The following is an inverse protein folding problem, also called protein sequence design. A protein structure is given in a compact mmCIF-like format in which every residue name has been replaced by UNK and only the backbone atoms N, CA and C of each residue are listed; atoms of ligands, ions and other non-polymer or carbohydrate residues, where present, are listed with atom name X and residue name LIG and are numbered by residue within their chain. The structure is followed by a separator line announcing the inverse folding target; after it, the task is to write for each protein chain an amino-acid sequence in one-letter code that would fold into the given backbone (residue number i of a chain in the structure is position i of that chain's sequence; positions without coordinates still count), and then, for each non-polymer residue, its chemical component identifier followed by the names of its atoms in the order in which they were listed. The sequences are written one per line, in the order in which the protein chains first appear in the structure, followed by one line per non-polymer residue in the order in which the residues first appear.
data_IF_973443362626
#
_entry.id   IF_973443362626
#
_cell.length_a   1.000
_cell.length_b   1.000
_cell.length_c   1.000
_cell.angle_alpha   90.00
_cell.angle_beta   90.00
_cell.angle_gamma   90.00
#
_symmetry.space_group_name_H-M   'P 1'
#
loop_
_entity.id
_entity.type
_entity.pdbx_description
1 polymer ?
#
# COMPACT_ATOMS: atom_id res chain seq x y z
N UNK A 1 13.89 2.04 -27.65
CA UNK A 1 13.59 3.52 -26.91
C UNK A 1 13.98 4.58 -27.05
N UNK A 2 12.84 5.26 -27.55
CA UNK A 2 13.63 6.87 -28.28
C UNK A 2 14.08 7.63 -27.33
N UNK A 3 15.56 7.95 -27.41
CA UNK A 3 16.09 8.66 -26.23
C UNK A 3 15.70 10.17 -25.65
N UNK A 4 15.08 10.58 -24.75
CA UNK A 4 14.62 11.35 -24.22
C UNK A 4 15.60 12.76 -24.58
N UNK A 5 15.31 13.75 -25.02
CA UNK A 5 15.42 14.80 -25.81
C UNK A 5 15.93 15.36 -24.30
N UNK A 6 17.34 16.06 -24.26
CA UNK A 6 17.96 16.49 -23.22
C UNK A 6 17.73 17.96 -23.54
N UNK A 7 16.87 19.33 -22.70
CA UNK A 7 17.38 20.48 -22.65
C UNK A 7 17.94 21.18 -21.43
N UNK A 8 19.16 21.85 -21.76
CA UNK A 8 19.71 22.64 -21.35
C UNK A 8 19.77 24.09 -21.47
N UNK A 9 19.68 24.11 -19.94
CA UNK A 9 19.50 25.50 -20.26
C UNK A 9 20.88 26.56 -19.63
N UNK A 10 21.40 27.48 -20.73
CA UNK A 10 23.10 28.11 -20.35
C UNK A 10 22.44 29.37 -20.00
N UNK A 11 23.04 29.83 -18.69
CA UNK A 11 22.72 31.30 -18.33
C UNK A 11 24.38 31.88 -18.44
N UNK A 12 24.54 32.45 -19.49
CA UNK A 12 25.97 33.19 -19.71
C UNK A 12 26.00 34.37 -20.22
N UNK A 13 26.74 35.35 -20.62
CA UNK A 13 26.62 36.70 -20.68
C UNK A 13 27.51 36.66 -21.82
N UNK A 14 28.78 35.67 -21.75
CA UNK A 14 30.05 35.83 -22.85
C UNK A 14 29.86 35.55 -23.53
N UNK A 15 29.95 35.74 -24.79
CA UNK A 15 29.78 34.97 -26.30
C UNK A 15 30.68 33.81 -27.03
N UNK A 16 31.82 34.17 -26.20
CA UNK A 16 32.87 33.02 -26.66
C UNK A 16 33.03 32.20 -25.71
N UNK A 17 32.74 32.58 -25.08
CA UNK A 17 32.14 31.19 -23.67
C UNK A 17 31.00 30.28 -24.44
N UNK A 18 30.23 31.40 -24.70
CA UNK A 18 29.16 30.40 -25.17
C UNK A 18 28.89 29.48 -26.28
N UNK A 19 29.81 30.07 -27.00
CA UNK A 19 30.45 29.31 -28.50
C UNK A 19 31.10 28.00 -28.09
N UNK A 20 32.03 27.99 -26.88
CA UNK A 20 32.88 27.32 -26.77
C UNK A 20 32.16 25.49 -26.06
N UNK A 21 31.18 26.21 -25.65
CA UNK A 21 29.79 25.58 -24.52
C UNK A 21 28.98 24.76 -25.30
N UNK A 22 28.83 25.34 -26.74
CA UNK A 22 28.48 24.98 -28.28
C UNK A 22 28.65 24.01 -28.61
N UNK A 23 30.09 24.05 -28.99
CA UNK A 23 31.51 23.36 -29.52
C UNK A 23 31.58 22.13 -28.94
N UNK A 24 31.51 22.55 -27.36
CA UNK A 24 31.97 21.24 -26.36
C UNK A 24 30.70 19.72 -26.45
N UNK A 25 29.57 20.36 -26.19
CA UNK A 25 28.14 19.55 -26.29
C UNK A 25 28.13 19.16 -27.68
N UNK A 26 28.30 19.65 -28.92
CA UNK A 26 27.93 18.89 -30.04
C UNK A 26 28.82 18.15 -30.93
N UNK A 27 30.23 17.93 -30.18
CA UNK A 27 31.30 17.14 -30.97
C UNK A 27 30.94 16.28 -30.44
N UNK A 28 30.94 15.42 -28.87
CA UNK A 28 30.29 14.59 -28.31
C UNK A 28 28.61 13.78 -27.39
N UNK A 29 28.07 14.86 -27.53
CA UNK A 29 26.86 14.30 -27.22
C UNK A 29 25.80 13.36 -27.80
N UNK A 30 26.02 12.16 -26.66
CA UNK A 30 25.63 11.11 -27.09
C UNK A 30 23.82 10.99 -27.11
N UNK A 31 22.83 11.18 -28.27
CA UNK A 31 21.17 11.73 -28.20
C UNK A 31 20.99 12.82 -28.37
N UNK A 32 19.78 12.70 -28.39
CA UNK A 32 19.18 14.66 -28.97
C UNK A 32 19.27 15.62 -27.76
N UNK A 33 19.65 16.37 -27.93
CA UNK A 33 19.75 17.67 -26.74
C UNK A 33 19.40 19.18 -27.81
N UNK A 34 18.77 19.79 -26.89
CA UNK A 34 18.75 21.51 -26.70
C UNK A 34 19.09 22.52 -26.03
N UNK A 35 19.96 23.25 -26.55
CA UNK A 35 20.73 24.24 -25.71
C UNK A 35 19.90 25.30 -25.72
N UNK A 36 18.94 26.03 -25.20
CA UNK A 36 18.45 27.24 -24.73
C UNK A 36 19.64 28.35 -24.07
N UNK A 37 20.37 29.19 -24.48
CA UNK A 37 20.96 30.61 -24.04
C UNK A 37 20.18 31.53 -23.64
N UNK A 38 21.17 32.11 -22.76
CA UNK A 38 20.67 33.53 -22.24
C UNK A 38 21.41 33.99 -21.27
N UNK A 39 21.56 35.76 -21.62
CA UNK A 39 22.58 36.69 -21.21
C UNK A 39 22.32 37.20 -19.66
N UNK A 40 21.36 37.31 -19.37
CA UNK A 40 21.09 37.77 -18.08
C UNK A 40 20.38 36.72 -17.38
N UNK A 41 20.66 36.77 -15.63
CA UNK A 41 19.85 35.87 -14.86
C UNK A 41 18.42 36.50 -14.28
N UNK A 42 17.64 37.29 -14.84
CA UNK A 42 16.50 37.77 -14.78
C UNK A 42 16.09 36.81 -16.12
N UNK A 43 16.22 37.06 -16.62
CA UNK A 43 15.67 36.74 -18.04
C UNK A 43 15.48 34.73 -17.87
N UNK A 44 16.66 34.34 -17.27
CA UNK A 44 16.74 32.97 -17.53
C UNK A 44 15.98 32.42 -15.85
N UNK A 45 15.84 33.10 -15.15
CA UNK A 45 15.11 32.98 -14.07
C UNK A 45 13.58 32.93 -14.34
N UNK A 46 13.15 33.56 -15.66
CA UNK A 46 11.72 33.88 -16.14
C UNK A 46 11.35 32.37 -17.25
N UNK A 47 12.77 32.21 -17.79
CA UNK A 47 12.35 31.01 -18.86
C UNK A 47 12.82 29.93 -18.19
N UNK A 48 13.18 30.06 -17.03
CA UNK A 48 13.58 28.63 -15.98
C UNK A 48 11.98 28.70 -15.13
N UNK A 49 10.95 28.95 -14.80
CA UNK A 49 10.07 29.20 -14.52
C UNK A 49 9.00 28.31 -15.01
N UNK A 50 9.17 27.99 -16.88
CA UNK A 50 8.53 27.13 -17.49
C UNK A 50 8.66 25.52 -17.25
N UNK A 51 9.74 25.40 -16.29
CA UNK A 51 10.17 23.93 -15.94
C UNK A 51 10.25 22.57 -16.85
N UNK A 52 10.96 23.31 -18.03
CA UNK A 52 11.25 22.16 -18.90
C UNK A 52 13.05 22.20 -19.10
N UNK A 53 13.70 22.41 -18.55
CA UNK A 53 15.06 21.99 -18.25
C UNK A 53 15.71 21.19 -17.68
N UNK A 54 16.20 19.86 -18.14
CA UNK A 54 16.63 19.21 -17.30
C UNK A 54 18.09 19.63 -16.20
N UNK A 55 18.69 20.61 -16.80
CA UNK A 55 19.77 21.25 -15.99
C UNK A 55 20.06 22.73 -16.90
N UNK A 56 20.35 23.21 -15.66
CA UNK A 56 20.89 24.27 -15.55
C UNK A 56 22.61 24.59 -15.60
N UNK A 57 23.16 25.04 -16.21
CA UNK A 57 24.93 25.66 -16.52
C UNK A 57 24.71 26.76 -16.26
N UNK A 58 25.38 27.63 -15.18
CA UNK A 58 25.00 29.05 -14.52
C UNK A 58 26.37 29.41 -14.50
N UNK A 59 26.67 30.58 -15.15
CA UNK A 59 27.97 31.91 -15.25
C UNK A 59 27.54 32.49 -13.49
N UNK A 60 28.61 32.51 -12.79
CA UNK A 60 28.19 33.56 -11.60
C UNK A 60 28.33 34.75 -11.62
N UNK A 61 28.74 35.41 -13.36
CA UNK A 61 29.34 36.70 -13.16
C UNK A 61 28.60 37.45 -13.83
N UNK A 62 26.75 37.48 -14.06
CA UNK A 62 26.15 37.81 -15.26
C UNK A 62 26.57 39.53 -14.65
N UNK A 63 25.61 40.08 -15.87
CA UNK A 63 25.80 41.80 -15.59
C UNK A 63 24.78 42.46 -14.78
N UNK A 64 23.82 41.46 -14.37
CA UNK A 64 22.55 41.76 -13.64
C UNK A 64 22.86 40.89 -11.89
N UNK A 65 24.00 40.53 -11.86
CA UNK A 65 23.69 39.48 -10.68
C UNK A 65 25.08 38.77 -10.45
N UNK A 66 26.02 38.67 -9.40
CA UNK A 66 27.32 37.97 -9.08
C UNK A 66 27.15 37.09 -7.64
N UNK A 67 28.43 35.93 -7.88
CA UNK A 67 28.92 35.51 -6.91
C UNK A 67 27.65 34.31 -6.46
N UNK A 68 27.86 34.26 -5.43
CA UNK A 68 26.55 33.37 -4.49
C UNK A 68 25.39 33.65 -4.52
N UNK A 69 25.24 34.88 -5.05
CA UNK A 69 23.89 35.38 -5.07
C UNK A 69 22.88 34.95 -6.33
N UNK A 70 23.70 35.12 -7.21
CA UNK A 70 23.16 34.44 -8.80
C UNK A 70 22.86 33.13 -8.56
N UNK A 71 23.98 32.30 -7.51
CA UNK A 71 23.24 30.99 -7.65
C UNK A 71 21.88 30.92 -6.58
N UNK A 72 21.68 31.57 -5.77
CA UNK A 72 20.67 31.09 -5.12
C UNK A 72 19.56 32.06 -5.45
N UNK A 73 19.58 33.12 -6.53
CA UNK A 73 18.45 33.00 -7.04
C UNK A 73 17.85 32.24 -7.89
N UNK A 74 19.11 32.09 -8.89
CA UNK A 74 18.48 30.61 -9.61
C UNK A 74 18.33 29.57 -8.89
N UNK A 75 18.75 28.94 -8.05
CA UNK A 75 17.98 28.14 -7.07
C UNK A 75 16.42 27.94 -6.84
N UNK A 76 16.47 29.25 -6.47
CA UNK A 76 15.09 29.62 -5.84
C UNK A 76 13.98 29.69 -7.10
N UNK A 77 14.62 29.93 -8.33
CA UNK A 77 13.94 30.02 -9.00
C UNK A 77 13.48 28.68 -9.76
N UNK A 78 14.51 27.86 -9.95
CA UNK A 78 14.28 26.10 -10.78
C UNK A 78 13.60 25.14 -9.54
N UNK A 79 13.54 25.37 -7.95
CA UNK A 79 13.47 24.47 -7.58
C UNK A 79 14.15 24.02 -6.90
N UNK A 80 13.95 22.47 -6.31
CA UNK A 80 15.29 21.17 -6.20
C UNK A 80 15.36 20.35 -6.94
N UNK A 81 14.16 20.11 -8.28
CA UNK A 81 14.25 19.09 -8.81
C UNK A 81 15.19 19.52 -10.41
N UNK A 82 15.60 20.89 -10.35
CA UNK A 82 16.44 21.02 -11.99
C UNK A 82 18.17 20.86 -10.92
N UNK A 83 19.19 20.62 -11.51
CA UNK A 83 19.91 20.74 -11.14
C UNK A 83 21.21 21.84 -11.74
N UNK A 84 21.64 22.60 -11.17
CA UNK A 84 22.55 23.44 -11.83
C UNK A 84 24.36 23.25 -11.38
N UNK A 85 24.57 23.17 -12.64
CA UNK A 85 26.11 23.22 -12.88
C UNK A 85 26.85 24.40 -12.70
N UNK A 86 27.83 25.09 -11.90
CA UNK A 86 28.11 26.39 -12.14
C UNK A 86 29.55 26.51 -12.99
N UNK A 87 29.06 27.54 -13.62
CA UNK A 87 30.41 27.61 -14.59
C UNK A 87 31.13 28.67 -13.85
N UNK A 88 32.58 28.84 -13.52
CA UNK A 88 33.31 29.44 -12.97
C UNK A 88 35.01 30.34 -14.09
N UNK A 89 34.90 31.51 -13.91
CA UNK A 89 36.25 32.15 -13.68
C UNK A 89 37.02 31.50 -13.37
N UNK A 90 38.78 31.62 -13.66
CA UNK A 90 40.00 31.00 -13.22
C UNK A 90 40.32 31.63 -11.64
N UNK A 91 39.88 32.94 -11.25
CA UNK A 91 39.77 33.74 -9.99
C UNK A 91 38.17 33.60 -8.84
N UNK A 92 37.60 32.96 -9.48
CA UNK A 92 36.06 32.54 -8.91
C UNK A 92 35.78 31.24 -8.18
N UNK A 93 37.34 29.84 -8.12
CA UNK A 93 36.74 28.76 -7.59
C UNK A 93 36.33 28.87 -6.45
N UNK A 94 36.93 29.57 -5.43
CA UNK A 94 36.65 29.57 -4.04
C UNK A 94 35.13 30.14 -3.68
N UNK A 95 34.89 30.55 -4.73
CA UNK A 95 32.95 31.11 -4.79
C UNK A 95 32.34 29.87 -5.57
N UNK A 96 32.51 28.93 -6.43
CA UNK A 96 32.28 27.92 -7.26
C UNK A 96 32.17 26.62 -5.81
N UNK A 97 33.85 26.37 -5.36
CA UNK A 97 33.11 25.60 -3.80
C UNK A 97 31.93 25.97 -3.07
N UNK A 98 32.04 26.83 -2.71
CA UNK A 98 30.88 27.30 -1.90
C UNK A 98 29.46 27.31 -2.19
N UNK A 99 29.18 27.71 -3.88
CA UNK A 99 27.96 27.02 -4.36
C UNK A 99 27.93 25.76 -4.27
N UNK A 100 28.89 24.80 -4.52
CA UNK A 100 28.84 23.50 -4.57
C UNK A 100 28.12 22.87 -3.00
N UNK A 101 29.15 23.50 -1.93
CA UNK A 101 28.35 23.05 -0.77
C UNK A 101 27.03 24.07 -0.19
N UNK A 102 26.18 24.95 -0.98
CA UNK A 102 25.55 24.91 -0.93
C UNK A 102 23.94 24.35 -1.46
N UNK A 103 24.47 23.58 -2.26
CA UNK A 103 23.56 22.70 -3.29
C UNK A 103 23.93 22.53 -4.87
N UNK A 104 24.74 23.59 -5.53
CA UNK A 104 24.92 23.42 -6.51
C UNK A 104 25.33 21.59 -7.42
N UNK A 105 25.31 20.91 -7.96
CA UNK A 105 25.32 19.53 -8.87
C UNK A 105 27.12 19.41 -8.57
N UNK A 106 27.43 20.62 -9.26
CA UNK A 106 29.04 20.76 -9.88
C UNK A 106 29.43 22.19 -9.72
N UNK A 107 30.78 22.03 -10.29
CA UNK A 107 31.07 23.41 -10.99
C UNK A 107 32.11 22.82 -12.00
N UNK A 108 32.45 24.01 -12.97
CA UNK A 108 33.45 23.44 -14.02
C UNK A 108 33.88 25.05 -14.21
N UNK A 109 35.24 25.09 -14.43
CA UNK A 109 36.38 26.21 -14.80
C UNK A 109 36.39 26.50 -15.81
N UNK A 110 36.12 27.68 -16.33
CA UNK A 110 35.82 28.18 -17.47
C UNK A 110 37.63 27.71 -18.05
N UNK A 111 37.56 27.82 -19.27
CA UNK A 111 39.04 27.31 -19.97
C UNK A 111 39.67 26.14 -19.82
N UNK A 112 39.44 25.72 -18.71
CA UNK A 112 39.51 24.16 -18.22
C UNK A 112 39.15 23.03 -18.03
N UNK A 113 37.75 23.33 -18.87
CA UNK A 113 36.81 22.23 -19.27
C UNK A 113 36.94 21.61 -20.76
N UNK A 114 37.08 20.11 -21.15
CA UNK A 114 36.77 19.86 -21.52
C UNK A 114 35.74 18.82 -22.40
N UNK A 115 35.32 18.65 -23.37
CA UNK A 115 34.14 17.92 -24.00
C UNK A 115 33.64 16.71 -22.72
N UNK A 116 34.29 15.84 -22.49
CA UNK A 116 34.46 14.84 -21.74
C UNK A 116 33.84 15.14 -20.39
N UNK A 117 34.67 16.07 -19.30
CA UNK A 117 34.25 17.03 -18.29
C UNK A 117 32.78 17.46 -18.49
N UNK A 118 32.41 18.53 -19.37
CA UNK A 118 31.05 19.06 -19.44
C UNK A 118 30.13 17.65 -20.01
N UNK A 119 30.10 16.75 -20.30
CA UNK A 119 29.26 16.18 -20.63
C UNK A 119 28.85 15.30 -19.53
N UNK A 120 29.77 14.65 -19.09
CA UNK A 120 29.78 14.03 -17.51
C UNK A 120 29.12 14.60 -16.44
N UNK A 121 29.41 15.81 -16.06
CA UNK A 121 29.11 16.42 -15.36
C UNK A 121 27.52 16.95 -14.86
N UNK A 122 27.44 17.27 -16.97
CA UNK A 122 25.88 17.17 -16.67
C UNK A 122 25.25 15.90 -16.41
N UNK A 123 25.73 14.85 -17.41
CA UNK A 123 24.79 13.89 -17.00
C UNK A 123 24.75 13.02 -15.76
N UNK A 124 25.55 13.69 -14.86
CA UNK A 124 25.89 13.23 -13.14
C UNK A 124 24.89 13.78 -12.33
N UNK A 125 24.74 15.20 -12.63
CA UNK A 125 23.81 16.01 -12.42
C UNK A 125 22.46 15.71 -12.57
N UNK A 126 22.07 15.47 -14.02
CA UNK A 126 20.81 14.86 -14.48
C UNK A 126 20.78 13.76 -13.48
N UNK A 127 21.28 12.70 -13.89
CA UNK A 127 20.99 11.45 -12.77
C UNK A 127 21.04 11.31 -11.45
N UNK A 128 21.36 12.19 -11.12
CA UNK A 128 21.55 12.43 -9.01
C UNK A 128 20.38 12.97 -9.07
N UNK A 129 19.74 14.07 -9.34
CA UNK A 129 18.29 14.46 -9.68
C UNK A 129 17.16 14.10 -9.47
N UNK A 130 17.48 13.21 -10.97
CA UNK A 130 16.60 12.16 -11.12
C UNK A 130 15.65 11.45 -10.03
N UNK A 131 17.10 10.73 -9.57
CA UNK A 131 17.20 10.09 -8.52
C UNK A 131 16.74 10.33 -7.00
N UNK A 132 17.13 11.45 -6.60
CA UNK A 132 16.88 11.76 -5.62
C UNK A 132 15.51 12.04 -5.82
N UNK A 133 14.58 12.43 -6.52
CA UNK A 133 13.25 12.92 -6.77
C UNK A 133 12.60 11.77 -6.56
N UNK A 134 12.93 10.75 -7.55
CA UNK A 134 12.64 9.28 -7.44
C UNK A 134 12.07 8.99 -5.70
N UNK A 135 13.74 8.82 -5.53
CA UNK A 135 13.49 8.45 -3.44
C UNK A 135 12.57 9.42 -2.70
N UNK A 136 12.50 10.34 -3.18
CA UNK A 136 11.35 11.27 -2.38
C UNK A 136 10.42 11.29 -2.58
N UNK A 137 10.04 10.77 -3.83
CA UNK A 137 8.30 10.41 -4.25
C UNK A 137 7.86 8.84 -3.49
N UNK A 138 9.23 7.90 -3.87
CA UNK A 138 8.96 6.32 -3.05
C UNK A 138 8.68 6.62 -1.16
N UNK A 139 9.32 7.54 -0.81
CA UNK A 139 9.11 8.04 0.70
C UNK A 139 8.24 8.36 0.81
N UNK A 140 7.54 9.53 0.38
CA UNK A 140 6.22 10.57 0.82
C UNK A 140 5.22 9.22 0.62
N UNK A 141 5.10 8.50 -0.57
CA UNK A 141 4.26 7.14 -1.02
C UNK A 141 4.36 6.14 0.15
N UNK A 142 5.00 5.83 0.77
CA UNK A 142 5.32 4.98 1.87
C UNK A 142 5.31 5.43 3.25
N UNK A 143 5.32 6.77 3.45
CA UNK A 143 4.12 7.22 4.39
C UNK A 143 3.05 7.51 4.53
N UNK A 144 2.69 8.03 3.42
CA UNK A 144 1.01 7.71 2.90
C UNK A 144 0.86 6.74 3.35
N UNK A 145 1.00 5.24 2.95
CA UNK A 145 0.39 4.21 3.17
C UNK A 145 0.72 3.68 4.72
N UNK A 146 1.86 4.25 5.16
CA UNK A 146 2.28 3.95 6.39
C UNK A 146 0.99 5.00 7.92
N UNK A 147 0.54 6.00 7.57
CA UNK A 147 -0.66 6.47 8.23
C UNK A 147 -1.82 5.34 7.77
N UNK A 148 -2.30 5.29 6.68
CA UNK A 148 -3.20 4.06 6.25
C UNK A 148 -3.30 2.96 7.35
N UNK A 149 -2.24 2.17 7.22
CA UNK A 149 -1.99 0.93 7.78
C UNK A 149 -2.69 1.36 9.39
N UNK A 150 -1.66 2.60 9.80
CA UNK A 150 -1.94 2.83 11.72
C UNK A 150 -3.88 2.84 11.71
N UNK A 151 -4.42 3.57 10.55
CA UNK A 151 -6.07 4.05 10.57
C UNK A 151 -6.17 2.94 10.54
N UNK A 152 -6.17 1.60 9.39
CA UNK A 152 -6.41 0.66 9.68
C UNK A 152 -6.38 -0.36 10.73
N UNK A 153 -5.47 -0.74 11.22
CA UNK A 153 -4.87 -1.39 12.62
C UNK A 153 -5.96 -1.26 13.38
N UNK A 154 -6.35 0.43 13.88
CA UNK A 154 -7.48 0.34 14.77
C UNK A 154 -8.78 0.31 14.83
N UNK A 155 -9.73 -0.29 13.48
CA UNK A 155 -10.26 -0.86 13.07
C UNK A 155 -10.51 -2.16 13.59
N UNK A 156 -9.86 -2.86 13.73
CA UNK A 156 -9.64 -4.36 14.23
C UNK A 156 -10.09 -5.07 14.96
N UNK A 157 -10.28 -5.80 16.11
CA UNK A 157 -10.96 -6.16 17.28
C UNK A 157 -9.60 -6.25 17.95
N UNK A 158 -9.10 -5.60 19.11
CA UNK A 158 -7.85 -5.47 19.83
C UNK A 158 -8.28 -6.93 20.96
N UNK A 159 -9.49 -7.46 21.17
CA UNK A 159 -9.59 -8.23 22.37
C UNK A 159 -10.34 -9.03 21.76
N UNK A 160 -10.63 -11.00 21.70
CA UNK A 160 -12.13 -10.89 21.85
C UNK A 160 -13.18 -10.37 22.91
N UNK A 161 -14.13 -10.64 22.78
CA UNK A 161 -15.57 -10.28 24.04
C UNK A 161 -15.20 -11.69 24.78
N UNK A 162 -15.73 -11.34 26.15
CA UNK A 162 -15.71 -12.46 27.10
C UNK A 162 -17.45 -12.65 26.88
N UNK A 163 -17.57 -13.84 26.69
CA UNK A 163 -19.27 -14.57 26.18
C UNK A 163 -19.51 -15.80 27.14
N UNK A 164 -20.80 -15.60 27.90
CA UNK A 164 -20.86 -17.20 28.98
C UNK A 164 -20.40 -18.27 27.96
N UNK A 165 -20.26 -19.15 28.56
CA UNK A 165 -20.16 -20.37 27.88
C UNK A 165 -19.28 -20.37 26.59
N UNK A 166 -18.81 -19.28 25.92
CA UNK A 166 -18.01 -19.73 24.70
C UNK A 166 -16.51 -19.43 25.15
N UNK A 167 -15.12 -19.93 24.41
CA UNK A 167 -13.67 -19.34 24.09
C UNK A 167 -13.89 -18.32 23.10
N UNK A 168 -13.69 -17.35 22.47
CA UNK A 168 -13.22 -16.87 21.57
C UNK A 168 -11.56 -16.20 21.02
N UNK A 169 -11.26 -16.60 20.19
CA UNK A 169 -10.29 -15.77 19.36
C UNK A 169 -10.53 -15.64 17.63
N UNK A 170 -9.73 -14.36 17.12
CA UNK A 170 -9.34 -14.23 16.15
C UNK A 170 -7.92 -13.46 15.81
N UNK A 171 -7.52 -13.58 14.76
CA UNK A 171 -6.58 -12.71 14.61
C UNK A 171 -6.32 -12.43 13.11
N UNK A 172 -6.18 -11.20 12.50
CA UNK A 172 -5.38 -11.09 11.17
C UNK A 172 -3.68 -10.89 11.15
N UNK A 173 -3.49 -11.19 9.58
CA UNK A 173 -2.02 -11.48 9.60
C UNK A 173 -1.74 -10.73 8.26
N UNK A 174 -1.54 -9.83 7.65
CA UNK A 174 -1.53 -8.93 6.78
C UNK A 174 -0.10 -9.13 5.75
N UNK A 175 -0.76 -9.38 4.87
CA UNK A 175 0.43 -9.42 3.62
C UNK A 175 1.55 -8.41 3.28
N UNK A 176 0.57 -7.39 3.37
CA UNK A 176 1.08 -5.67 2.96
C UNK A 176 0.92 -4.71 4.04
N UNK A 177 0.94 -3.22 3.50
CA UNK A 177 1.17 -2.67 4.60
C UNK A 177 -0.52 -2.51 4.92
N UNK A 178 -1.69 -2.92 4.33
CA UNK A 178 -2.53 -2.60 4.40
C UNK A 178 -3.66 -3.88 4.07
N UNK A 179 -4.65 -4.62 4.18
CA UNK A 179 -5.50 -5.88 4.09
C UNK A 179 -6.51 -5.44 3.39
N UNK A 180 -7.16 -6.04 2.89
CA UNK A 180 -8.45 -6.58 1.90
C UNK A 180 -9.51 -7.46 3.40
N UNK A 181 -8.68 -8.27 3.54
CA UNK A 181 -9.22 -9.58 4.85
C UNK A 181 -9.95 -8.64 6.64
N UNK A 182 -11.05 -9.01 6.31
CA UNK A 182 -11.97 -8.68 7.37
C UNK A 182 -12.67 -9.34 8.89
N UNK A 183 -12.30 -9.28 9.67
CA UNK A 183 -13.00 -9.74 10.61
C UNK A 183 -13.29 -9.07 12.01
N UNK A 184 -14.25 -9.07 12.61
CA UNK A 184 -15.33 -8.68 13.45
C UNK A 184 -15.76 -9.11 14.83
N UNK A 185 -15.91 -8.37 15.78
CA UNK A 185 -16.93 -8.98 16.61
C UNK A 185 -17.88 -8.00 17.36
N UNK A 186 -19.01 -7.95 16.84
CA UNK A 186 -20.30 -7.09 16.77
C UNK A 186 -21.39 -7.30 17.75
N UNK A 187 -21.09 -6.48 18.86
CA UNK A 187 -22.34 -6.60 19.96
C UNK A 187 -23.76 -6.75 19.34
N UNK A 188 -24.82 -7.32 19.25
CA UNK A 188 -25.40 -7.45 18.67
C UNK A 188 -27.00 -7.26 19.94
N UNK A 189 -27.87 -7.01 19.22
CA UNK A 189 -29.23 -7.23 20.36
C UNK A 189 -29.98 -8.25 20.91
N UNK A 190 -30.11 -8.28 21.70
CA UNK A 190 -30.72 -9.39 23.31
C UNK A 190 -29.33 -10.39 23.88
N UNK A 191 -28.08 -9.41 23.92
CA UNK A 191 -27.01 -10.05 24.18
C UNK A 191 -26.19 -11.07 23.35
N UNK A 192 -26.81 -10.84 22.46
CA UNK A 192 -26.26 -12.02 21.03
C UNK A 192 -24.94 -11.09 20.59
N UNK A 193 -24.10 -11.96 20.15
CA UNK A 193 -22.66 -11.83 19.27
C UNK A 193 -22.26 -12.16 17.69
N UNK A 194 -22.65 -10.90 17.23
CA UNK A 194 -21.83 -11.36 15.69
C UNK A 194 -20.79 -11.32 15.44
N UNK A 195 -20.11 -12.69 14.76
CA UNK A 195 -18.91 -13.17 14.21
C UNK A 195 -18.83 -12.64 12.79
N UNK A 196 -17.47 -11.95 12.45
CA UNK A 196 -17.59 -11.55 10.57
C UNK A 196 -16.05 -12.02 10.57
N UNK A 197 -15.82 -12.54 9.18
CA UNK A 197 -14.70 -12.70 8.67
C UNK A 197 -15.35 -12.52 7.05
N UNK A 198 -14.26 -11.72 6.69
CA UNK A 198 -14.56 -11.81 5.32
C UNK A 198 -13.27 -11.30 4.49
N UNK A 199 -13.66 -11.42 2.69
CA UNK A 199 -12.16 -10.45 2.12
C UNK A 199 -12.87 -10.13 1.46
N UNK A 200 -12.20 -8.77 1.06
CA UNK A 200 -12.15 -8.09 -0.37
C UNK A 200 -11.35 -8.35 -1.44
N UNK A 201 -11.73 -8.45 -2.48
CA UNK A 201 -11.48 -9.58 -3.99
C UNK A 201 -9.74 -7.80 -3.99
N UNK A 202 -8.50 -8.74 -4.64
CA UNK A 202 -7.52 -7.73 -4.63
C UNK A 202 -6.81 -7.51 -4.06
N UNK A 203 -5.80 -6.35 -3.77
CA UNK A 203 -4.81 -5.85 -2.74
C UNK A 203 -4.55 -4.46 -2.41
N UNK A 204 -3.91 -4.10 -1.84
CA UNK A 204 -3.47 -2.80 -1.50
C UNK A 204 -4.64 -1.49 -1.02
N UNK A 205 -4.32 -0.35 -1.64
CA UNK A 205 -5.49 0.73 -0.80
C UNK A 205 -6.98 0.17 -1.19
N UNK A 206 -7.47 0.15 -2.12
CA UNK A 206 -8.84 0.21 -2.83
C UNK A 206 -9.44 -1.33 -1.85
N UNK A 207 -8.98 -2.13 -1.79
CA UNK A 207 -9.52 -3.63 -1.16
C UNK A 207 -9.36 -2.66 0.75
N UNK A 208 -9.02 -2.17 0.90
CA UNK A 208 -8.65 -1.78 2.50
C UNK A 208 -9.93 -0.58 2.55
N UNK A 209 -10.14 0.31 1.72
CA UNK A 209 -11.13 1.12 1.72
C UNK A 209 -12.36 0.57 1.65
N UNK A 210 -12.69 -0.39 0.96
CA UNK A 210 -13.90 -1.32 0.87
C UNK A 210 -14.07 -2.00 2.30
N UNK A 211 -12.60 -2.53 2.63
CA UNK A 211 -12.72 -3.23 4.05
C UNK A 211 -13.97 -2.44 5.35
N UNK A 212 -13.11 -1.51 5.33
CA UNK A 212 -13.73 -0.25 6.31
C UNK A 212 -15.17 0.21 6.01
N UNK A 213 -15.50 0.21 4.78
CA UNK A 213 -16.82 0.58 4.39
C UNK A 213 -17.83 -0.34 4.65
N UNK A 214 -17.25 -1.81 4.77
CA UNK A 214 -18.14 -2.81 4.97
C UNK A 214 -18.08 -2.72 5.92
N UNK A 215 -17.26 -2.56 7.21
CA UNK A 215 -17.37 -2.50 8.22
C UNK A 215 -18.29 -1.75 9.27
N UNK A 216 -17.85 -0.61 8.20
CA UNK A 216 -18.97 0.72 8.83
C UNK A 216 -20.51 0.72 9.00
N UNK A 217 -20.51 -0.07 7.72
CA UNK A 217 -22.41 -0.59 7.03
C UNK A 217 -22.72 -1.34 8.08
N UNK A 218 -21.91 -2.98 8.47
CA UNK A 218 -22.37 -3.92 9.33
C UNK A 218 -22.53 -3.46 10.46
N UNK A 219 -21.76 -3.02 11.00
CA UNK A 219 -21.56 -2.38 12.57
C UNK A 219 -22.93 -1.14 12.78
N UNK A 220 -23.43 -0.49 11.76
CA UNK A 220 -24.19 -0.11 12.17
C UNK A 220 -25.65 -0.54 11.67
N UNK A 221 -25.94 -1.72 10.68
CA UNK A 221 -27.01 -2.78 10.16
C UNK A 221 -27.47 -3.01 11.69
N UNK A 222 -26.45 -3.84 12.23
CA UNK A 222 -26.27 -4.50 13.14
C UNK A 222 -27.28 -3.91 14.49
N UNK A 223 -27.03 -2.40 14.77
CA UNK A 223 -27.73 -1.97 15.64
C UNK A 223 -29.58 -2.21 15.67
N UNK A 224 -30.07 -2.11 14.38
CA UNK A 224 -30.88 -1.83 14.10
C UNK A 224 -32.06 -3.54 13.33
N UNK A 225 -30.79 -4.27 12.94
CA UNK A 225 -31.10 -6.02 12.43
C UNK A 225 -30.80 -6.77 12.93
N UNK A 226 -31.89 -7.34 13.27
CA UNK A 226 -31.37 -8.97 14.10
C UNK A 226 -30.58 -10.29 13.11
N UNK A 227 -31.59 -10.13 12.16
CA UNK A 227 -31.06 -11.20 11.12
C UNK A 227 -30.24 -11.15 10.31
N UNK A 228 -29.09 -11.92 10.13
CA UNK A 228 -27.89 -11.69 10.00
C UNK A 228 -27.74 -11.82 7.83
N UNK A 229 -28.72 -12.47 7.72
CA UNK A 229 -29.16 -12.64 5.99
C UNK A 229 -29.84 -11.24 5.87
N UNK A 230 -30.49 -10.30 6.29
CA UNK A 230 -31.00 -9.15 5.98
C UNK A 230 -30.20 -8.08 6.08
N UNK A 231 -29.27 -7.94 7.78
CA UNK A 231 -27.87 -7.53 7.28
C UNK A 231 -27.14 -7.60 6.36
N UNK A 232 -26.48 -8.73 5.73
CA UNK A 232 -25.95 -9.17 4.73
C UNK A 232 -26.75 -8.45 3.58
N UNK A 233 -28.01 -8.95 3.23
CA UNK A 233 -28.72 -8.16 2.08
C UNK A 233 -28.68 -6.66 1.84
N UNK A 234 -29.11 -6.15 3.20
CA UNK A 234 -28.66 -4.56 3.04
C UNK A 234 -27.40 -3.79 2.63
N UNK A 235 -26.48 -4.67 3.18
CA UNK A 235 -24.83 -4.58 3.07
C UNK A 235 -24.90 -4.72 1.65
N UNK A 236 -24.63 -5.46 0.82
CA UNK A 236 -24.90 -5.81 -0.22
C UNK A 236 -25.63 -4.58 -1.11
N UNK A 237 -26.48 -3.76 -0.89
CA UNK A 237 -27.09 -2.92 -1.79
C UNK A 237 -26.16 -1.75 -1.22
N UNK A 238 -25.84 -1.69 -0.49
CA UNK A 238 -24.61 -0.28 -0.61
C UNK A 238 -23.32 -0.61 -0.99
N UNK A 239 -22.93 -1.86 -0.93
CA UNK A 239 -21.80 -2.37 -1.28
C UNK A 239 -21.73 -2.09 -2.63
N UNK A 240 -22.83 -2.64 -3.28
CA UNK A 240 -23.13 -2.78 -5.00
C UNK A 240 -22.91 -1.21 -5.77
N UNK A 241 -23.46 -0.10 -4.76
CA UNK A 241 -23.61 0.62 -5.45
C UNK A 241 -22.24 2.02 -5.65
N UNK A 242 -21.50 1.62 -4.35
CA UNK A 242 -20.17 1.93 -4.38
C UNK A 242 -18.89 1.20 -4.94
N UNK A 243 -19.38 0.23 -5.43
CA UNK A 243 -18.52 -1.23 -6.20
C UNK A 243 -18.74 -1.18 -7.78
N UNK A 244 -17.19 -1.57 -8.12
CA UNK A 244 -17.24 -1.42 -9.57
C UNK A 244 -17.15 -2.71 -10.23
N UNK A 245 -17.11 -3.08 -10.98
CA UNK A 245 -17.24 -4.96 -12.03
C UNK A 245 -16.00 -5.03 -11.53
N UNK A 246 -14.89 -4.98 -10.76
CA UNK A 246 -13.29 -6.05 -10.27
C UNK A 246 -13.62 -5.99 -9.22
N UNK A 247 -14.38 -5.25 -7.74
CA UNK A 247 -14.59 -5.27 -6.64
C UNK A 247 -15.71 -6.31 -5.78
N UNK A 248 -15.82 -6.57 -5.35
CA UNK A 248 -16.67 -7.73 -4.59
C UNK A 248 -16.05 -7.98 -2.97
N UNK A 249 -16.85 -8.70 -2.33
CA UNK A 249 -16.76 -8.47 -0.65
C UNK A 249 -16.91 -9.90 -0.80
N UNK A 250 -16.04 -11.40 -0.18
CA UNK A 250 -16.45 -12.38 0.36
C UNK A 250 -16.73 -12.23 1.60
N UNK A 251 -18.02 -12.68 2.48
CA UNK A 251 -18.31 -12.42 3.49
C UNK A 251 -19.09 -13.49 4.43
N UNK A 252 -18.54 -13.85 5.83
CA UNK A 252 -19.42 -14.92 6.64
C UNK A 252 -19.67 -14.25 7.41
N UNK A 253 -21.33 -13.91 8.34
CA UNK A 253 -21.63 -13.20 9.46
C UNK A 253 -22.07 -14.58 9.85
N UNK A 254 -21.95 -14.49 11.18
CA UNK A 254 -22.66 -15.73 12.40
C UNK A 254 -22.62 -14.82 13.46
N UNK A 255 -24.39 -15.06 13.95
CA UNK A 255 -24.45 -14.63 15.00
C UNK A 255 -24.89 -16.15 16.72
N UNK A 256 -24.27 -15.75 17.39
CA UNK A 256 -24.62 -16.23 18.97
C UNK A 256 -25.28 -15.78 19.60
N UNK A 257 -26.02 -16.46 20.07
CA UNK A 257 -26.93 -16.28 21.12
C UNK A 257 -26.24 -17.11 22.91
N UNK A 258 -25.80 -16.90 23.69
CA UNK A 258 -25.30 -17.15 24.62
C UNK A 258 -26.63 -18.05 25.27
N UNK A 259 -27.26 -17.79 25.64
CA UNK A 259 -28.74 -18.09 26.47
C UNK A 259 -29.10 -19.66 25.90
N UNK A 260 -29.95 -19.34 24.72
CA UNK A 260 -30.22 -20.68 23.99
C UNK A 260 -29.01 -21.44 22.95
N UNK A 261 -27.79 -20.99 23.67
CA UNK A 261 -26.59 -21.68 22.87
C UNK A 261 -26.46 -22.10 21.10
N UNK A 262 -27.23 -21.12 20.39
CA UNK A 262 -27.65 -21.36 19.55
C UNK A 262 -26.53 -20.46 18.23
N UNK A 263 -26.13 -20.73 17.32
CA UNK A 263 -25.32 -20.48 16.25
C UNK A 263 -26.67 -20.16 14.74
N UNK A 264 -26.37 -18.96 14.06
CA UNK A 264 -27.06 -18.90 12.91
C UNK A 264 -25.94 -18.11 12.21
N UNK A 265 -26.45 -18.21 10.83
CA UNK A 265 -25.48 -17.93 9.88
C UNK A 265 -25.75 -17.62 8.84
N UNK A 266 -25.44 -16.57 7.83
CA UNK A 266 -24.89 -16.10 6.72
C UNK A 266 -24.37 -15.91 5.53
N UNK A 267 -23.51 -16.11 4.56
CA UNK A 267 -22.48 -16.35 4.18
C UNK A 267 -22.39 -15.95 2.63
N UNK A 268 -21.83 -14.81 1.99
CA UNK A 268 -22.13 -14.35 0.46
C UNK A 268 -20.49 -14.58 0.39
N UNK A 269 -20.20 -15.55 -0.42
CA UNK A 269 -18.85 -16.47 -1.40
C UNK A 269 -17.94 -16.79 -0.13
N UNK A 270 -18.12 -16.98 1.21
CA UNK A 270 -17.25 -17.10 2.22
C UNK A 270 -17.97 -18.29 3.03
N UNK A 271 -16.97 -18.83 3.33
CA UNK A 271 -17.59 -20.93 3.98
C UNK A 271 -17.13 -20.89 5.44
N UNK A 272 -17.22 -21.71 6.13
CA UNK A 272 -17.16 -21.95 7.45
C UNK A 272 -16.87 -23.40 7.88
N UNK A 273 -16.66 -23.72 9.04
CA UNK A 273 -16.34 -25.27 9.44
C UNK A 273 -17.04 -25.45 10.98
N UNK A 274 -17.74 -26.71 10.79
CA UNK A 274 -18.29 -27.07 12.74
C UNK A 274 -17.46 -28.19 12.60
N UNK A 275 -16.49 -27.95 13.68
CA UNK A 275 -16.05 -29.43 14.44
C UNK A 275 -16.96 -29.91 15.08
N UNK A 276 -17.14 -30.87 15.25
CA UNK A 276 -17.69 -31.69 16.23
C UNK A 276 -17.21 -31.95 17.55
N UNK A 277 -17.37 -31.97 18.40
CA UNK A 277 -17.24 -32.91 20.12
C UNK A 277 -15.93 -34.37 19.45
N UNK A 278 -16.14 -34.65 18.20
CA UNK A 278 -16.00 -35.90 17.31
C UNK A 278 -15.21 -35.81 16.39
N UNK A 279 -15.16 -36.97 15.79
CA UNK A 279 -13.96 -36.53 14.25
C UNK A 279 -14.59 -35.62 13.00
N UNK A 280 -15.95 -35.53 13.15
CA UNK A 280 -17.09 -35.04 12.46
C UNK A 280 -16.73 -33.54 11.63
N UNK A 281 -16.61 -33.03 10.66
CA UNK A 281 -16.99 -31.72 10.42
C UNK A 281 -17.82 -31.58 9.49
N UNK A 282 -18.27 -30.21 9.61
CA UNK A 282 -19.56 -29.78 8.95
C UNK A 282 -19.19 -28.77 7.94
N UNK A 283 -19.42 -28.95 6.78
CA UNK A 283 -19.16 -27.84 6.09
C UNK A 283 -20.12 -26.82 6.28
N UNK A 284 -19.85 -25.33 6.72
CA UNK A 284 -21.21 -24.41 6.99
C UNK A 284 -21.10 -23.23 5.51
N UNK A 285 -21.40 -23.90 4.59
CA UNK A 285 -21.69 -23.51 3.06
C UNK A 285 -21.70 -21.82 2.96
N UNK A 286 -21.82 -21.37 1.80
CA UNK A 286 -21.81 -19.64 2.16
C UNK A 286 -23.46 -20.30 1.03
N UNK A 287 -24.53 -19.44 1.41
CA UNK A 287 -25.86 -19.35 1.22
C UNK A 287 -26.10 -17.86 -0.12
N UNK A 288 -25.38 -17.35 -0.35
CA UNK A 288 -25.06 -16.70 -1.62
C UNK A 288 -23.61 -16.73 -2.57
N UNK A 289 -23.93 -15.94 -3.39
CA UNK A 289 -22.89 -14.99 -3.87
C UNK A 289 -22.10 -14.16 -3.24
N UNK A 290 -20.90 -13.52 -3.65
CA UNK A 290 -20.21 -12.56 -2.70
C UNK A 290 -21.04 -11.61 -3.00
N UNK A 291 -20.73 -10.29 -1.93
CA UNK A 291 -21.24 -8.98 -1.69
C UNK A 291 -21.03 -8.09 -2.78
N UNK A 292 -21.50 -7.03 -3.27
CA UNK A 292 -20.97 -6.10 -4.26
C UNK A 292 -21.25 -6.16 -6.07
N UNK A 293 -21.76 -7.41 -6.01
CA UNK A 293 -21.61 -8.20 -7.94
C UNK A 293 -23.04 -7.51 -8.08
N UNK A 294 -23.90 -8.10 -7.49
CA UNK A 294 -25.23 -7.54 -7.77
C UNK A 294 -26.26 -6.75 -6.75
N UNK A 295 -27.00 -5.78 -7.32
CA UNK A 295 -27.34 -5.03 -6.04
C UNK A 295 -28.32 -5.98 -5.28
N UNK A 296 -29.24 -6.72 -6.16
CA UNK A 296 -31.03 -7.39 -6.31
C UNK A 296 -30.39 -8.93 -5.30
N UNK A 297 -28.95 -9.06 -4.69
CA UNK A 297 -28.59 -10.24 -4.44
C UNK A 297 -29.24 -10.22 -2.90
N UNK A 298 -30.24 -11.29 -2.66
CA UNK A 298 -30.55 -11.36 -1.45
C UNK A 298 -29.65 -12.59 -0.75
N UNK A 299 -29.13 -12.46 0.33
CA UNK A 299 -28.57 -13.48 0.95
C UNK A 299 -29.39 -13.88 2.05
N UNK A 300 -29.77 -15.30 2.04
CA UNK A 300 -30.68 -15.81 3.44
C UNK A 300 -30.19 -16.43 4.26
N UNK A 301 -30.63 -16.54 5.67
CA UNK A 301 -30.02 -17.17 6.92
C UNK A 301 -30.14 -18.57 6.82
N UNK A 302 -28.95 -19.33 7.16
CA UNK A 302 -29.03 -21.01 7.14
C UNK A 302 -29.63 -21.28 8.64
N UNK A 303 -30.43 -22.09 8.29
CA UNK A 303 -31.03 -22.92 9.59
C UNK A 303 -30.33 -22.90 11.20
N UNK A 304 -30.62 -22.73 11.93
CA UNK A 304 -30.00 -22.57 13.34
C UNK A 304 -29.50 -23.87 13.64
N UNK A 305 -28.35 -23.46 14.10
CA UNK A 305 -27.08 -24.59 14.74
C UNK A 305 -27.40 -24.66 16.46
N UNK A 306 -27.64 -25.41 17.06
CA UNK A 306 -27.77 -26.14 18.56
C UNK A 306 -25.90 -26.27 19.03
N UNK A 307 -25.13 -25.73 19.84
CA UNK A 307 -24.72 -26.17 19.64
C UNK A 307 -23.55 -26.98 21.08
N UNK A 308 -22.80 -27.91 21.22
CA UNK A 308 -22.84 -28.44 22.28
C UNK A 308 -21.60 -28.72 22.86
N UNK A 309 -20.85 -28.74 24.08
CA UNK A 309 -19.54 -28.77 24.48
C UNK A 309 -18.58 -28.90 23.97
N UNK A 310 -17.91 -28.49 23.38
CA UNK A 310 -16.66 -28.98 22.82
C UNK A 310 -16.26 -28.71 21.27
N UNK A 311 -17.86 -28.33 20.66
CA UNK A 311 -17.91 -28.14 19.06
C UNK A 311 -17.04 -26.88 19.03
N UNK A 312 -16.29 -26.68 17.76
CA UNK A 312 -15.50 -25.12 17.12
C UNK A 312 -16.25 -24.93 15.82
N UNK A 313 -16.49 -23.74 16.09
CA UNK A 313 -16.71 -22.88 14.76
C UNK A 313 -15.72 -22.45 14.50
N UNK A 314 -15.58 -22.08 12.96
CA UNK A 314 -14.16 -21.74 12.35
C UNK A 314 -14.19 -21.26 11.27
N UNK A 315 -14.21 -19.62 10.62
CA UNK A 315 -14.11 -19.39 9.59
C UNK A 315 -13.02 -18.86 9.16
N UNK A 316 -12.35 -18.89 7.88
CA UNK A 316 -10.64 -18.02 7.52
C UNK A 316 -10.84 -17.83 6.14
N UNK A 317 -10.17 -16.73 6.09
CA UNK A 317 -9.95 -16.38 4.52
C UNK A 317 -9.22 -17.45 3.51
N UNK A 318 -8.99 -17.12 2.64
CA UNK A 318 -8.30 -18.01 1.60
C UNK A 318 -6.57 -18.00 1.76
N UNK A 319 -6.21 -17.09 2.21
CA UNK A 319 -4.55 -17.14 2.82
C UNK A 319 -4.46 -18.18 3.63
N UNK A 320 -5.35 -18.62 4.48
CA UNK A 320 -4.84 -19.80 5.19
C UNK A 320 -4.68 -21.11 4.48
N UNK A 321 -5.30 -21.45 3.61
CA UNK A 321 -5.16 -22.87 2.73
C UNK A 321 -4.51 -22.45 1.62
N UNK A 322 -4.35 -20.79 1.18
CA UNK A 322 -3.74 -20.76 -0.65
C UNK A 322 -2.02 -20.74 -0.25
N UNK A 323 -1.75 -20.51 1.16
CA UNK A 323 -0.53 -20.46 1.69
C UNK A 323 0.18 -21.41 0.42
N UNK A 324 1.40 -21.02 -0.11
CA UNK A 324 2.46 -21.82 -0.82
C UNK A 324 3.88 -22.21 -0.03
N UNK A 325 4.20 -23.27 -0.05
CA UNK A 325 5.19 -23.80 0.22
C UNK A 325 6.79 -23.97 -1.13
N UNK A 326 7.37 -23.80 -0.76
CA UNK A 326 8.65 -23.09 -1.81
C UNK A 326 8.32 -24.36 -2.82
N UNK A 327 7.50 -25.76 -2.86
CA UNK A 327 7.43 -26.57 -3.71
C UNK A 327 5.97 -26.29 -4.97
N UNK A 328 5.27 -24.93 -4.29
CA UNK A 328 4.00 -24.78 -5.21
C UNK A 328 2.95 -25.81 -4.55
N UNK A 329 3.15 -26.24 -3.48
CA UNK A 329 1.84 -27.16 -2.91
C UNK A 329 1.20 -26.24 -2.08
N UNK A 330 0.03 -25.88 -1.91
CA UNK A 330 -0.96 -25.25 -1.20
C UNK A 330 -1.49 -25.61 0.03
N UNK A 331 -1.46 -25.32 1.41
CA UNK A 331 -1.51 -25.90 2.81
C UNK A 331 -2.62 -26.58 2.95
N UNK A 332 -3.60 -25.91 2.18
CA UNK A 332 -5.21 -26.64 2.01
C UNK A 332 -5.67 -26.67 3.65
N UNK A 333 -7.07 -26.60 3.03
CA UNK A 333 -8.46 -26.52 4.13
C UNK A 333 -7.84 -27.79 5.27
N UNK A 334 -7.56 -29.32 4.87
CA UNK A 334 -7.56 -30.66 5.52
C UNK A 334 -6.31 -29.89 6.44
N UNK A 335 -5.39 -29.85 6.59
CA UNK A 335 -4.15 -29.78 7.09
C UNK A 335 -4.39 -28.30 8.44
N UNK A 336 -5.17 -27.64 7.97
CA UNK A 336 -5.95 -26.05 8.96
C UNK A 336 -6.83 -27.07 10.02
N UNK A 337 -7.85 -27.30 9.69
CA UNK A 337 -9.01 -28.28 9.94
C UNK A 337 -8.28 -29.55 11.46
N UNK A 338 -6.92 -29.87 10.86
CA UNK A 338 -6.40 -31.25 11.43
C UNK A 338 -5.60 -30.84 12.72
N UNK A 339 -4.90 -29.19 12.08
CA UNK A 339 -4.34 -28.71 13.21
C UNK A 339 -5.35 -28.09 14.26
N UNK A 340 -6.57 -27.47 13.76
CA UNK A 340 -7.66 -27.20 15.16
C UNK A 340 -8.29 -28.29 15.90
N UNK A 341 -8.31 -29.39 15.32
CA UNK A 341 -9.07 -30.55 15.93
C UNK A 341 -7.79 -31.26 16.87
N UNK A 342 -6.12 -31.30 17.02
CA UNK A 342 -5.13 -32.02 17.16
C UNK A 342 -5.00 -30.72 18.70
N UNK A 343 -5.72 -29.75 18.68
CA UNK A 343 -4.98 -28.79 19.40
C UNK A 343 -6.43 -28.30 20.26
N UNK A 344 -7.78 -29.00 20.30
CA UNK A 344 -8.80 -28.57 20.87
C UNK A 344 -9.18 -28.39 22.03
N UNK A 345 -8.41 -28.64 23.04
CA UNK A 345 -7.80 -28.76 24.15
C UNK A 345 -7.45 -27.45 25.11
N UNK A 346 -6.50 -26.74 24.21
CA UNK A 346 -5.90 -25.70 24.38
C UNK A 346 -6.87 -24.37 24.33
N UNK A 347 -6.99 -23.05 25.21
CA UNK A 347 -7.70 -21.92 24.44
C UNK A 347 -7.51 -21.89 23.08
N UNK A 348 -8.46 -20.84 22.48
CA UNK A 348 -8.93 -20.47 21.24
C UNK A 348 -7.80 -19.50 20.58
N UNK A 349 -7.26 -19.05 21.47
CA UNK A 349 -5.96 -17.91 21.16
C UNK A 349 -4.89 -18.42 20.64
N UNK A 350 -4.79 -19.47 21.66
CA UNK A 350 -3.44 -20.29 21.29
C UNK A 350 -3.67 -21.57 19.74
N UNK A 351 -4.88 -21.80 19.88
CA UNK A 351 -5.13 -22.41 18.49
C UNK A 351 -5.13 -21.49 16.94
N UNK A 352 -5.24 -20.58 17.48
CA UNK A 352 -5.04 -19.41 16.56
C UNK A 352 -3.59 -18.88 15.81
N UNK A 353 -3.04 -18.80 16.95
CA UNK A 353 -1.82 -18.73 17.13
C UNK A 353 -0.47 -19.98 16.36
N UNK A 354 -1.18 -21.07 17.21
CA UNK A 354 -0.55 -22.29 16.35
C UNK A 354 -0.92 -22.47 15.20
N UNK A 355 -1.79 -22.13 14.39
CA UNK A 355 -2.31 -22.68 13.43
C UNK A 355 -1.36 -21.54 12.20
N UNK A 356 -1.26 -20.16 12.80
CA UNK A 356 -0.79 -19.16 12.07
C UNK A 356 1.26 -19.46 11.53
N UNK A 357 1.65 -20.29 13.35
CA UNK A 357 2.87 -20.79 13.20
C UNK A 357 3.34 -21.87 11.98
N UNK A 358 2.19 -22.85 11.70
CA UNK A 358 2.06 -23.67 11.15
C UNK A 358 2.35 -23.54 9.68
N UNK A 359 1.10 -22.53 9.58
CA UNK A 359 0.85 -22.31 8.23
C UNK A 359 2.50 -21.08 7.52
N UNK A 360 3.71 -20.15 8.41
CA UNK A 360 4.32 -19.87 8.12
C UNK A 360 5.86 -20.93 7.88
N UNK A 361 5.89 -22.18 9.01
CA UNK A 361 6.49 -23.13 8.79
C UNK A 361 6.44 -24.42 7.71
N UNK A 362 5.06 -23.82 7.16
CA UNK A 362 4.89 -24.52 6.22
C UNK A 362 5.25 -23.87 4.43
N UNK A 363 5.66 -22.53 4.54
CA UNK A 363 5.61 -21.38 3.85
C UNK A 363 7.37 -21.86 3.51
N UNK A 364 7.96 -22.18 4.57
CA UNK A 364 9.35 -21.98 4.42
C UNK A 364 10.11 -20.47 4.76
N UNK A 365 9.51 -19.50 5.28
CA UNK A 365 9.45 -17.79 5.10
C UNK A 365 9.43 -17.20 3.95
N UNK A 366 8.77 -17.96 2.72
CA UNK A 366 8.34 -17.56 1.81
C UNK A 366 7.83 -15.98 2.10
N UNK A 367 7.49 -15.08 0.82
CA UNK A 367 6.82 -13.73 1.44
C UNK A 367 5.08 -14.30 1.24
N UNK A 368 4.57 -13.95 2.42
CA UNK A 368 3.10 -14.25 2.17
C UNK A 368 2.47 -13.35 1.06
N UNK A 369 1.73 -14.02 0.37
CA UNK A 369 1.06 -13.51 -1.09
C UNK A 369 -0.03 -13.24 -0.38
N UNK A 370 -0.73 -13.01 0.58
CA UNK A 370 -2.03 -12.86 0.66
C UNK A 370 -2.68 -12.81 2.26
N UNK A 371 -3.24 -11.56 2.47
CA UNK A 371 -4.03 -11.69 3.70
C UNK A 371 -4.39 -13.00 4.47
N UNK A 372 -4.40 -13.12 5.98
CA UNK A 372 -4.58 -14.43 7.09
C UNK A 372 -5.30 -13.98 7.75
N UNK A 373 -6.71 -14.08 7.70
CA UNK A 373 -7.62 -14.00 8.95
C UNK A 373 -8.11 -15.50 9.28
N UNK A 374 -8.15 -15.37 10.58
CA UNK A 374 -8.83 -16.89 11.49
C UNK A 374 -9.36 -16.41 12.22
N UNK A 375 -10.75 -17.17 12.97
CA UNK A 375 -11.54 -16.75 13.98
C UNK A 375 -11.99 -17.92 14.15
N UNK A 376 -12.21 -18.60 15.55
CA UNK A 376 -12.51 -19.35 16.54
C UNK A 376 -13.27 -19.30 17.21
N UNK A 377 -14.14 -19.79 17.18
CA UNK A 377 -15.51 -19.69 18.79
C UNK A 377 -15.38 -21.31 19.13
N UNK A 378 -15.22 -21.38 20.51
CA UNK A 378 -15.33 -22.83 21.04
C UNK A 378 -16.55 -23.01 21.81
N UNK A 379 -17.96 -24.02 22.06
CA UNK A 379 -18.21 -23.88 23.29
C UNK A 379 -17.65 -25.16 23.98
N UNK A 380 -17.62 -24.11 25.64
CA UNK A 380 -16.89 -24.82 26.44
C UNK A 380 -18.14 -25.95 27.46
#
# INVERSE_FOLDING_TARGET
MESERIRILLVEDDPDDVWIMRGLLGDRWDGPFELVHIDLLSSGLKRAAENDFDVVLLDLSLPDSRGLETFFKMKAGVGESVPIVVLSGYDDETTAVKAVQAGAQDYLVKGQVDDNVLIRSIRYAIERSRRHDAERELRDTSEEFRAAQEIQQRLYPTKAPTLEGFDIAGALYPATATAGDYYDYIPMLEHCLGIVVGDVSGHGMGPALLMSETRACLRTLTQAYFDVGDILTRANRVLAADTDDLHFVTLAMGRIDPLTRTFVYAGAGQQGHLLHAGNKVTLLESTSMPLGINEDTVVPTAPPLELVPGEIITFFTDGVFEAESLGGVRFGIQRALETIRSERAKPASEIVDLLHKEIVSFSRHSTQRDDIAIVIVKML
#
